data_IF_934830488409
#
_entry.id   IF_934830488409
#
_cell.length_a   1.000
_cell.length_b   1.000
_cell.length_c   1.000
_cell.angle_alpha   90.00
_cell.angle_beta   90.00
_cell.angle_gamma   90.00
#
_symmetry.space_group_name_H-M   'P 1'
#
loop_
_entity.id
_entity.type
_entity.pdbx_description
1 polymer ?
#
# COMPACT_ATOMS: atom_id res chain seq x y z
N UNK A 1 -0.98 1.40 24.14
CA UNK A 1 -0.52 1.22 22.48
C UNK A 1 -2.25 0.46 22.31
N UNK A 2 -2.99 0.33 21.30
CA UNK A 2 -4.49 0.50 20.78
C UNK A 2 -4.35 -1.07 19.87
N UNK A 3 -5.26 -1.67 19.68
CA UNK A 3 -5.49 -2.84 18.90
C UNK A 3 -6.42 -2.00 17.93
N UNK A 4 -5.93 -1.52 16.76
CA UNK A 4 -6.48 -1.03 15.06
C UNK A 4 -7.11 -2.25 14.28
N UNK A 5 -8.16 -2.35 13.70
CA UNK A 5 -8.51 -3.22 12.94
C UNK A 5 -9.13 -2.40 11.21
N UNK A 6 -8.32 -2.45 10.09
CA UNK A 6 -8.67 -2.08 8.71
C UNK A 6 -9.10 -3.10 8.02
N UNK A 7 -10.24 -2.56 7.38
CA UNK A 7 -10.71 -3.70 6.50
C UNK A 7 -11.19 -2.93 4.70
N UNK A 8 -10.05 -3.38 3.44
CA UNK A 8 -10.59 -2.72 2.55
C UNK A 8 -10.05 -3.58 1.50
N UNK A 9 -9.20 -2.93 0.26
CA UNK A 9 -8.37 -3.43 -0.59
C UNK A 9 -7.21 -3.10 -0.87
N UNK A 10 -6.24 -4.14 -0.64
CA UNK A 10 -4.92 -3.63 -1.62
C UNK A 10 -4.74 -3.53 -3.03
N UNK A 11 -3.99 -3.05 -3.49
CA UNK A 11 -3.84 -3.34 -4.84
C UNK A 11 -1.97 -3.09 -5.43
N UNK A 12 -1.55 -3.74 -6.26
CA UNK A 12 -0.70 -3.51 -7.05
C UNK A 12 0.05 -2.36 -7.65
N UNK A 13 0.27 -1.49 -7.36
CA UNK A 13 0.81 -0.26 -7.89
C UNK A 13 1.78 -0.24 -8.64
N UNK A 14 1.65 -0.14 -10.18
CA UNK A 14 2.88 -0.23 -11.15
C UNK A 14 3.26 1.58 -11.36
N UNK A 15 4.39 1.79 -11.08
CA UNK A 15 4.80 3.46 -11.49
C UNK A 15 5.55 3.54 -12.21
N UNK A 16 6.05 4.26 -13.70
CA UNK A 16 7.41 4.54 -14.17
C UNK A 16 8.15 5.06 -14.02
N UNK A 17 9.29 4.49 -13.83
CA UNK A 17 10.91 5.51 -13.20
C UNK A 17 10.79 6.45 -13.93
N UNK A 18 11.76 7.12 -13.34
CA UNK A 18 11.76 8.86 -13.72
C UNK A 18 11.06 9.54 -14.40
N UNK A 19 10.08 9.32 -13.91
CA UNK A 19 8.58 10.23 -14.46
C UNK A 19 8.56 10.41 -15.83
N UNK A 20 8.73 8.96 -16.66
CA UNK A 20 8.72 8.54 -18.02
C UNK A 20 7.25 8.29 -18.28
N UNK A 21 6.41 8.65 -19.07
CA UNK A 21 4.95 7.93 -19.46
C UNK A 21 4.52 7.14 -19.62
N UNK A 22 3.82 6.03 -19.65
CA UNK A 22 3.97 4.80 -19.39
C UNK A 22 4.24 3.79 -20.70
N UNK A 23 3.70 4.95 -21.56
CA UNK A 23 4.45 4.27 -23.21
C UNK A 23 6.10 4.53 -23.63
N UNK A 24 6.08 5.12 -22.66
CA UNK A 24 8.03 5.04 -22.92
C UNK A 24 8.64 4.30 -21.87
N UNK A 25 7.66 3.67 -21.07
CA UNK A 25 8.52 3.28 -20.19
C UNK A 25 9.12 1.54 -20.32
N UNK A 26 10.14 0.67 -20.08
CA UNK A 26 10.40 -0.77 -20.42
C UNK A 26 10.61 -1.57 -19.43
N UNK A 27 10.03 -1.03 -17.99
CA UNK A 27 9.79 -1.52 -16.67
C UNK A 27 8.92 -0.85 -15.65
N UNK A 28 8.62 -1.05 -14.62
CA UNK A 28 7.49 -0.54 -13.46
C UNK A 28 8.56 -0.83 -12.24
N UNK A 29 8.19 0.08 -11.36
CA UNK A 29 8.15 -0.01 -9.62
C UNK A 29 6.93 -0.86 -9.58
N UNK A 30 6.87 -1.72 -8.46
CA UNK A 30 6.46 -2.18 -8.00
C UNK A 30 6.03 -2.14 -6.58
N UNK A 31 4.80 -0.97 -5.82
CA UNK A 31 4.64 -1.41 -4.76
C UNK A 31 2.88 -1.43 -4.46
N UNK A 32 3.07 -2.11 -3.61
CA UNK A 32 1.57 -2.57 -2.59
C UNK A 32 0.63 -1.11 -1.97
N UNK A 33 -0.59 -0.63 -2.14
CA UNK A 33 -1.09 0.11 -2.12
C UNK A 33 -2.41 0.05 -2.14
N UNK A 34 -3.30 1.15 -0.71
CA UNK A 34 -4.64 1.00 -0.85
C UNK A 34 -4.78 1.64 0.81
N UNK A 35 -6.13 2.42 0.63
CA UNK A 35 -6.51 3.55 1.70
C UNK A 35 -6.06 2.96 3.13
N UNK A 36 -7.02 2.18 3.18
CA UNK A 36 -6.92 1.35 4.75
C UNK A 36 -5.69 0.64 5.18
N UNK A 37 -5.42 0.17 3.87
CA UNK A 37 -3.48 -0.46 3.98
C UNK A 37 -2.51 0.18 4.43
N UNK A 38 -2.46 1.43 3.68
CA UNK A 38 -1.69 2.34 4.44
C UNK A 38 -1.94 3.16 5.77
N UNK A 39 -3.13 3.40 6.21
CA UNK A 39 -3.61 3.80 7.20
C UNK A 39 -2.77 2.57 8.52
N UNK A 40 -2.94 1.25 7.95
CA UNK A 40 -2.98 0.29 8.91
C UNK A 40 -0.90 -0.01 8.95
N UNK A 41 -0.28 0.49 7.84
CA UNK A 41 1.09 0.53 8.03
C UNK A 41 1.78 1.72 8.92
N UNK A 42 1.27 2.67 8.73
CA UNK A 42 1.30 4.04 9.60
C UNK A 42 1.34 3.08 11.29
N UNK A 43 0.18 2.98 11.67
CA UNK A 43 -0.52 3.05 12.59
C UNK A 43 0.72 1.64 13.42
N UNK A 44 0.97 0.42 12.74
CA UNK A 44 1.98 0.09 12.86
C UNK A 44 3.12 0.14 13.05
N UNK A 45 3.75 1.70 12.59
CA UNK A 45 4.92 2.20 12.00
C UNK A 45 4.80 3.31 13.78
N UNK A 46 3.83 3.33 14.24
CA UNK A 46 3.64 4.30 15.22
C UNK A 46 3.56 3.69 16.85
N UNK A 47 3.54 2.03 16.12
CA UNK A 47 3.82 1.25 17.55
C UNK A 47 2.45 0.52 18.06
N UNK A 48 1.47 1.06 16.97
CA UNK A 48 -0.36 0.12 17.36
C UNK A 48 -0.06 -1.19 17.17
N UNK A 49 -0.81 -1.97 17.52
CA UNK A 49 -1.10 -3.42 17.24
C UNK A 49 -2.54 -3.32 16.12
N UNK A 50 -2.15 -3.19 14.61
CA UNK A 50 -3.13 -3.10 13.42
C UNK A 50 -2.79 -4.47 12.70
N UNK A 51 -4.09 -4.68 12.19
CA UNK A 51 -4.22 -5.79 11.26
C UNK A 51 -4.85 -5.29 9.90
N UNK A 52 -4.79 -5.74 9.13
CA UNK A 52 -5.53 -5.26 7.82
C UNK A 52 -6.28 -6.69 7.30
N UNK A 53 -7.78 -6.27 7.22
CA UNK A 53 -8.54 -7.92 6.26
C UNK A 53 -8.46 -6.71 5.41
N UNK A 54 -8.40 -8.06 4.13
CA UNK A 54 -8.59 -8.27 2.92
C UNK A 54 -9.19 -9.37 2.33
N UNK A 55 -9.22 -9.16 0.65
CA UNK A 55 -9.16 -10.16 0.03
C UNK A 55 -8.59 -10.11 -1.01
N UNK A 56 -6.96 -11.22 -1.49
CA UNK A 56 -6.80 -11.04 -2.75
C UNK A 56 -6.52 -12.11 -3.55
#
# INVERSE_FOLDING_TARGET
MAKVVTMGEIMLRLSTPNNEKIIQADEFDINYGGGEANVAVSLANYGHNAEFVTKV
#
